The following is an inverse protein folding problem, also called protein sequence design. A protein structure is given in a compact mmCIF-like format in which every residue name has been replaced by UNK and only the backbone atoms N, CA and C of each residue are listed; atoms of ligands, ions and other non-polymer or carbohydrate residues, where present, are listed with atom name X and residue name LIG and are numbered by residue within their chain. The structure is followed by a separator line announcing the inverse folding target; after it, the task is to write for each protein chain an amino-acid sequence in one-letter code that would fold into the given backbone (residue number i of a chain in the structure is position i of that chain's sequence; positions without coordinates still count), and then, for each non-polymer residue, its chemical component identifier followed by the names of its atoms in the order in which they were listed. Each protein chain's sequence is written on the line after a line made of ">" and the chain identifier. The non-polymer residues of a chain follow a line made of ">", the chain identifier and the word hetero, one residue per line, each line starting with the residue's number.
data_IF_441943174415
#
_entry.id   IF_441943174415
#
_cell.length_a   1.000
_cell.length_b   1.000
_cell.length_c   1.000
_cell.angle_alpha   90.00
_cell.angle_beta   90.00
_cell.angle_gamma   90.00
#
_symmetry.space_group_name_H-M   'P 1'
#
loop_
_entity.id
_entity.type
_entity.pdbx_description
1 polymer ?
#
# COMPACT_ATOMS: atom_id res chain seq x y z
N UNK A 1 33.48 4.21 5.67
CA UNK A 1 33.32 5.02 7.37
C UNK A 1 32.09 5.29 7.76
N UNK A 2 31.75 4.67 9.00
CA UNK A 2 30.26 4.60 9.23
C UNK A 2 29.40 5.63 9.87
N UNK A 3 29.91 7.03 9.43
CA UNK A 3 28.66 8.04 9.43
C UNK A 3 27.67 8.30 8.78
N UNK A 4 27.58 8.14 7.38
CA UNK A 4 26.72 8.84 6.36
C UNK A 4 25.77 7.36 6.21
N UNK A 5 26.83 6.31 6.19
CA UNK A 5 26.27 5.54 5.10
C UNK A 5 25.89 5.24 3.66
N UNK A 6 26.07 6.49 3.24
CA UNK A 6 25.90 6.56 2.12
C UNK A 6 27.11 6.80 1.31
N UNK A 7 27.92 5.75 0.36
CA UNK A 7 29.09 6.15 -0.44
C UNK A 7 28.31 6.18 -2.07
N UNK A 8 28.57 7.64 -2.27
CA UNK A 8 27.87 7.66 -3.92
C UNK A 8 28.86 7.12 -4.59
N UNK A 9 28.09 5.73 -5.08
CA UNK A 9 29.27 5.25 -5.79
C UNK A 9 30.03 6.04 -6.70
N UNK A 10 31.23 6.03 -6.88
CA UNK A 10 32.04 6.31 -8.41
C UNK A 10 31.69 5.11 -9.43
N UNK A 11 30.34 5.42 -10.27
CA UNK A 11 29.97 4.05 -11.21
C UNK A 11 30.66 4.36 -12.57
N UNK A 12 32.13 3.84 -12.27
CA UNK A 12 32.75 3.32 -13.34
C UNK A 12 32.20 2.10 -13.71
N UNK A 13 30.99 1.56 -14.78
CA UNK A 13 30.74 1.09 -15.18
C UNK A 13 31.57 -0.43 -15.63
N UNK A 14 32.41 -0.57 -15.79
CA UNK A 14 34.10 -1.20 -15.95
C UNK A 14 34.26 -1.92 -14.69
N UNK A 15 33.86 -1.03 -13.43
CA UNK A 15 33.97 -1.65 -11.68
C UNK A 15 33.05 -2.78 -11.31
N UNK A 16 33.24 -4.00 -12.09
CA UNK A 16 32.30 -5.23 -11.46
C UNK A 16 32.33 -5.73 -10.45
N UNK A 17 33.08 -4.75 -9.35
CA UNK A 17 33.39 -5.04 -7.65
C UNK A 17 32.59 -4.20 -6.88
N UNK A 18 32.11 -3.23 -7.51
CA UNK A 18 30.87 -2.46 -6.63
C UNK A 18 29.70 -2.78 -6.51
N UNK A 19 29.53 -3.91 -4.89
CA UNK A 19 28.27 -4.64 -4.92
C UNK A 19 27.59 -3.66 -3.67
N UNK A 20 26.46 -2.81 -4.22
CA UNK A 20 26.09 -1.68 -3.60
C UNK A 20 25.22 -3.07 -2.64
N UNK A 21 25.10 -2.69 -1.56
CA UNK A 21 24.46 -2.85 -0.82
C UNK A 21 23.08 -2.00 0.15
N UNK A 22 21.91 -1.86 -0.71
CA UNK A 22 20.75 -1.01 -0.70
C UNK A 22 19.78 -1.87 0.46
N UNK A 23 19.84 -1.27 1.75
CA UNK A 23 19.02 -1.93 2.95
C UNK A 23 17.49 -1.51 2.54
N UNK A 24 16.93 -2.69 2.77
CA UNK A 24 15.09 -2.07 2.72
C UNK A 24 14.69 -2.13 4.06
N UNK A 25 13.89 -1.83 4.81
CA UNK A 25 13.58 -2.18 6.21
C UNK A 25 12.54 -2.00 6.03
N UNK A 26 11.21 -2.66 6.37
CA UNK A 26 9.79 -2.65 6.67
C UNK A 26 9.45 -3.51 7.74
N UNK A 27 8.61 -2.18 8.63
CA UNK A 27 8.02 -2.78 9.90
C UNK A 27 6.94 -2.61 9.55
N UNK A 28 5.80 -4.00 10.32
CA UNK A 28 4.31 -3.61 10.18
C UNK A 28 3.77 -4.48 11.34
N UNK A 29 2.65 -3.41 11.87
CA UNK A 29 1.79 -4.28 12.65
C UNK A 29 0.43 -4.53 12.39
N UNK A 30 -0.50 -5.35 13.10
CA UNK A 30 -1.62 -4.92 12.97
C UNK A 30 -2.81 -5.90 13.66
N UNK A 31 -3.59 -5.71 14.05
CA UNK A 31 -4.99 -5.59 14.74
C UNK A 31 -6.27 -6.14 14.02
N UNK A 32 -7.09 -7.25 14.74
CA UNK A 32 -8.07 -7.52 13.99
C UNK A 32 -9.05 -8.21 14.91
N UNK A 33 -10.64 -7.79 14.96
CA UNK A 33 -11.73 -7.87 15.36
C UNK A 33 -12.55 -8.05 15.18
N UNK A 34 -13.31 -9.35 15.33
CA UNK A 34 -14.40 -9.79 14.79
C UNK A 34 -15.49 -10.21 15.83
N UNK A 35 -17.03 -9.53 15.81
CA UNK A 35 -17.96 -9.76 16.30
C UNK A 35 -19.03 -10.26 15.77
N UNK A 36 -19.42 -11.46 16.40
CA UNK A 36 -20.64 -12.18 16.00
C UNK A 36 -21.44 -11.66 17.18
N UNK A 37 -22.75 -10.90 16.85
CA UNK A 37 -24.13 -10.94 17.70
C UNK A 37 -24.65 -11.73 17.05
N UNK A 38 -25.49 -12.37 17.41
CA UNK A 38 -26.90 -13.82 17.58
C UNK A 38 -26.82 -14.00 16.32
N UNK A 39 -25.35 -14.66 16.04
CA UNK A 39 -25.56 -15.46 14.83
C UNK A 39 -25.95 -14.15 13.28
N UNK A 40 -26.85 -13.16 14.04
CA UNK A 40 -27.24 -12.27 12.35
C UNK A 40 -26.72 -11.24 11.80
N UNK A 41 -25.37 -10.56 13.17
CA UNK A 41 -25.43 -9.19 13.03
C UNK A 41 -23.15 -9.70 13.02
N UNK A 42 -22.91 -9.54 11.81
CA UNK A 42 -21.22 -9.28 11.71
C UNK A 42 -20.16 -8.26 11.71
N UNK A 43 -19.44 -8.29 12.80
CA UNK A 43 -18.77 -6.91 12.61
C UNK A 43 -17.33 -7.45 12.31
N UNK A 44 -16.38 -7.05 11.69
CA UNK A 44 -14.63 -6.81 11.60
C UNK A 44 -14.30 -5.47 11.39
N UNK A 45 -13.48 -5.18 12.36
CA UNK A 45 -12.21 -4.33 12.43
C UNK A 45 -10.95 -4.39 12.38
N UNK A 46 -10.37 -3.57 11.26
CA UNK A 46 -9.00 -4.36 11.04
C UNK A 46 -8.05 -2.60 11.26
N UNK A 47 -6.98 -2.82 11.88
CA UNK A 47 -5.88 -1.93 11.63
C UNK A 47 -4.92 -2.38 11.27
N UNK A 48 -4.36 -1.54 10.38
CA UNK A 48 -2.55 -1.73 10.01
C UNK A 48 -1.97 -0.55 10.06
N UNK A 49 -0.20 -0.89 10.89
CA UNK A 49 0.78 0.30 10.57
C UNK A 49 2.01 -0.13 9.99
N UNK A 50 2.10 0.01 8.77
CA UNK A 50 3.07 -0.02 8.26
C UNK A 50 4.12 0.94 8.06
N UNK A 51 5.50 0.72 8.14
CA UNK A 51 6.86 2.03 7.93
C UNK A 51 7.49 0.98 7.07
N UNK A 52 8.08 1.91 6.76
CA UNK A 52 9.03 1.66 5.63
C UNK A 52 10.28 2.73 5.36
N UNK A 53 11.55 2.17 5.60
CA UNK A 53 12.63 3.02 5.45
C UNK A 53 13.35 4.10 3.58
N UNK A 54 12.13 3.69 3.08
CA UNK A 54 12.10 4.36 1.81
C UNK A 54 11.84 6.55 2.14
N UNK A 55 11.13 6.18 3.30
CA UNK A 55 10.52 7.75 3.67
C UNK A 55 11.37 8.21 5.08
N UNK A 56 11.40 9.74 4.93
CA UNK A 56 11.75 9.94 5.95
C UNK A 56 11.18 9.79 7.06
N UNK A 57 11.68 10.04 8.50
CA UNK A 57 11.32 9.73 9.92
C UNK A 57 9.80 10.02 10.48
N UNK A 58 9.35 11.38 9.34
CA UNK A 58 8.47 11.93 9.80
C UNK A 58 6.99 11.23 9.17
N UNK A 59 7.69 11.09 8.03
CA UNK A 59 6.49 10.05 6.77
C UNK A 59 6.73 8.75 6.38
N UNK A 60 7.18 7.81 7.33
CA UNK A 60 7.74 6.36 7.00
C UNK A 60 6.03 5.32 7.41
N UNK A 61 5.10 6.38 8.77
CA UNK A 61 4.37 5.46 8.68
C UNK A 61 3.30 5.38 8.36
N UNK A 62 2.67 4.49 7.54
CA UNK A 62 1.28 4.29 7.10
C UNK A 62 -0.05 3.69 8.05
N UNK A 63 -0.98 4.18 7.82
CA UNK A 63 -2.08 3.75 8.73
C UNK A 63 -3.29 3.35 8.02
N UNK A 64 -3.92 2.05 8.10
CA UNK A 64 -4.57 1.75 7.26
C UNK A 64 -5.87 0.79 8.09
N UNK A 65 -6.76 1.77 8.52
CA UNK A 65 -8.23 1.37 9.07
C UNK A 65 -8.86 0.62 7.88
N UNK A 66 -9.61 -0.50 8.64
CA UNK A 66 -10.73 -0.89 7.85
C UNK A 66 -11.86 -1.73 9.13
N UNK A 67 -12.71 -1.29 8.35
CA UNK A 67 -14.68 -1.76 9.15
C UNK A 67 -15.31 -2.35 7.77
N UNK A 68 -15.52 -3.48 8.71
CA UNK A 68 -17.04 -3.97 7.44
C UNK A 68 -18.28 -4.04 8.30
N UNK A 69 -19.25 -4.73 7.85
CA UNK A 69 -20.51 -5.48 8.16
C UNK A 69 -21.57 -6.03 7.93
N UNK A 70 -21.90 -6.99 8.08
CA UNK A 70 -22.55 -7.83 7.54
C UNK A 70 -23.86 -8.02 8.67
N UNK A 71 -24.82 -8.49 7.91
CA UNK A 71 -26.17 -8.67 8.38
C UNK A 71 -26.60 -9.65 7.31
N UNK A 72 -27.13 -11.05 8.52
CA UNK A 72 -27.83 -11.95 7.73
C UNK A 72 -29.06 -12.23 7.87
N UNK A 73 -29.49 -11.48 6.92
CA UNK A 73 -31.22 -10.97 6.88
C UNK A 73 -32.13 -12.41 7.05
N UNK A 74 -31.50 -13.86 6.39
CA UNK A 74 -32.25 -14.89 6.61
C UNK A 74 -32.28 -14.84 7.57
N UNK A 75 -31.71 -15.28 8.81
CA UNK A 75 -31.67 -15.21 10.30
C UNK A 75 -31.97 -14.81 11.07
N UNK A 76 -33.15 -13.76 10.65
CA UNK A 76 -34.50 -12.60 11.41
C UNK A 76 -35.62 -13.95 11.12
N UNK A 77 -36.32 -13.32 12.46
CA UNK A 77 -37.70 -13.89 12.24
C UNK A 77 -38.85 -13.89 11.57
N UNK A 78 -38.35 -13.10 10.35
CA UNK A 78 -39.73 -12.78 9.24
C UNK A 78 -39.48 -13.86 8.14
N UNK A 79 -37.94 -14.24 7.84
CA UNK A 79 -36.97 -14.83 6.96
C UNK A 79 -37.00 -16.36 7.30
N UNK A 80 -36.46 -16.45 8.80
CA UNK A 80 -36.13 -17.86 9.53
C UNK A 80 -36.67 -19.29 8.39
N UNK A 81 -38.10 -18.92 8.21
CA UNK A 81 -39.31 -19.79 7.85
C UNK A 81 -39.19 -19.85 6.76
N UNK A 82 -39.06 -19.43 5.66
CA UNK A 82 -38.91 -19.31 4.41
C UNK A 82 -38.19 -20.40 3.55
N UNK A 83 -39.14 -21.02 2.80
CA UNK A 83 -38.64 -21.98 1.64
C UNK A 83 -37.99 -21.65 0.97
N UNK A 84 -38.18 -21.12 0.45
CA UNK A 84 -37.80 -19.78 -1.27
C UNK A 84 -36.29 -19.03 -0.53
N UNK A 85 -36.19 -18.27 0.36
CA UNK A 85 -34.65 -18.06 0.70
C UNK A 85 -34.06 -19.23 1.61
N UNK A 86 -32.70 -19.13 1.11
CA UNK A 86 -32.20 -20.27 1.79
C UNK A 86 -31.08 -18.93 2.54
N UNK A 87 -30.44 -18.11 1.47
CA UNK A 87 -29.16 -17.45 2.44
C UNK A 87 -29.93 -15.75 1.77
N UNK A 88 -29.51 -14.61 2.88
CA UNK A 88 -29.56 -13.21 2.36
C UNK A 88 -28.88 -12.75 2.68
N UNK A 89 -28.19 -12.18 2.53
CA UNK A 89 -26.75 -11.33 3.50
C UNK A 89 -26.24 -9.93 3.02
N UNK A 90 -26.49 -8.80 3.42
CA UNK A 90 -26.11 -7.65 3.05
C UNK A 90 -24.69 -7.24 3.71
N UNK A 91 -24.14 -6.73 3.13
CA UNK A 91 -22.37 -7.06 3.90
C UNK A 91 -22.25 -5.41 2.98
N UNK A 92 -21.47 -4.40 4.10
CA UNK A 92 -20.92 -3.17 3.76
C UNK A 92 -19.38 -3.34 4.43
N UNK A 93 -18.71 -2.60 3.55
CA UNK A 93 -17.28 -2.56 4.00
C UNK A 93 -16.50 -0.57 3.66
N UNK A 94 -15.83 -0.58 4.34
CA UNK A 94 -15.07 0.79 3.89
C UNK A 94 -13.61 0.72 4.64
N UNK A 95 -12.44 1.31 3.73
CA UNK A 95 -10.71 1.08 4.39
C UNK A 95 -10.43 1.62 3.35
N UNK A 96 -9.32 1.68 4.11
CA UNK A 96 -8.12 2.32 3.20
C UNK A 96 -6.99 1.51 3.40
N UNK A 97 -6.25 1.73 2.22
CA UNK A 97 -5.09 0.73 1.99
C UNK A 97 -3.94 1.57 1.31
N UNK A 98 -2.62 1.43 1.83
CA UNK A 98 -1.66 2.28 1.33
C UNK A 98 -0.58 1.07 0.14
N UNK A 99 -0.14 2.21 -0.83
CA UNK A 99 1.53 1.37 -1.38
C UNK A 99 2.20 2.21 -1.36
N UNK A 100 3.21 1.57 -1.09
CA UNK A 100 4.90 2.47 -1.08
C UNK A 100 5.45 2.15 -2.08
N UNK A 101 4.99 2.51 -3.35
CA UNK A 101 5.00 2.22 -4.71
C UNK A 101 6.02 3.05 -5.40
N UNK A 102 7.54 2.98 -4.35
CA UNK A 102 8.80 3.70 -5.22
C UNK A 102 9.68 3.29 -5.54
N UNK A 103 9.47 1.99 -5.37
CA UNK A 103 10.80 1.14 -6.11
C UNK A 103 11.00 1.21 -7.70
N UNK A 104 12.07 1.65 -8.16
CA UNK A 104 12.79 1.59 -9.28
C UNK A 104 11.39 2.39 -10.27
N UNK A 105 10.74 3.24 -10.02
CA UNK A 105 10.21 3.84 -11.03
C UNK A 105 10.96 4.36 -12.49
N UNK A 106 10.86 4.06 -13.49
CA UNK A 106 11.56 4.46 -14.36
C UNK A 106 10.66 5.75 -15.42
N UNK A 107 11.07 6.75 -14.69
CA UNK A 107 10.73 8.25 -14.82
C UNK A 107 10.83 8.60 -16.54
N UNK A 108 11.24 7.68 -17.63
CA UNK A 108 11.48 7.92 -19.27
C UNK A 108 13.01 7.89 -19.00
N UNK A 109 13.24 7.94 -20.43
CA UNK A 109 14.30 8.48 -20.67
C UNK A 109 15.49 7.41 -19.94
N UNK A 110 15.32 6.53 -19.48
CA UNK A 110 16.22 5.36 -18.68
C UNK A 110 16.77 5.93 -17.31
N UNK A 111 16.10 6.85 -16.69
CA UNK A 111 16.12 7.58 -15.35
C UNK A 111 15.59 7.07 -14.87
N UNK A 112 15.46 5.93 -13.84
CA UNK A 112 15.03 5.80 -12.69
C UNK A 112 15.07 6.41 -11.47
N UNK A 113 14.20 6.29 -10.68
CA UNK A 113 14.04 7.06 -9.26
C UNK A 113 14.99 6.72 -8.35
N UNK A 114 16.07 7.37 -7.48
CA UNK A 114 17.20 6.66 -6.96
C UNK A 114 16.57 5.88 -5.77
N UNK A 115 17.16 5.17 -5.26
CA UNK A 115 16.25 3.92 -4.45
C UNK A 115 15.87 4.57 -3.05
N UNK A 116 16.31 5.60 -2.68
CA UNK A 116 16.01 6.97 -1.39
C UNK A 116 15.56 8.08 -2.15
N UNK A 117 14.17 8.02 -2.69
CA UNK A 117 13.58 9.03 -3.14
C UNK A 117 13.52 10.46 -2.04
N UNK A 118 13.72 10.28 -0.64
CA UNK A 118 13.06 11.26 0.02
C UNK A 118 14.64 11.69 0.51
N UNK A 119 15.94 11.23 0.23
CA UNK A 119 17.18 11.73 0.32
C UNK A 119 17.69 12.42 -0.55
N UNK A 120 18.09 13.84 -0.06
CA UNK A 120 19.31 14.60 -0.99
C UNK A 120 20.26 14.20 -1.16
N UNK A 121 20.68 13.62 -2.55
CA UNK A 121 21.80 12.79 -2.97
C UNK A 121 22.62 14.03 -4.60
N UNK A 122 23.55 13.68 -4.41
CA UNK A 122 24.24 14.87 -5.87
C UNK A 122 24.69 13.15 -6.64
N UNK A 123 25.19 13.90 -8.08
CA UNK A 123 25.54 13.10 -8.84
C UNK A 123 26.60 14.16 -9.35
N UNK A 124 28.27 13.62 -9.86
CA UNK A 124 29.19 14.40 -10.03
C UNK A 124 28.50 14.79 -11.33
N UNK A 125 28.96 15.92 -11.78
CA UNK A 125 28.83 16.19 -13.54
C UNK A 125 30.07 15.81 -14.48
N UNK A 126 29.31 15.96 -15.36
CA UNK A 126 30.20 15.04 -16.63
C UNK A 126 31.76 16.10 -16.79
N UNK A 127 32.13 15.98 -17.47
CA UNK A 127 33.56 16.68 -18.34
C UNK A 127 32.63 17.90 -19.25
N UNK A 128 31.87 17.86 -20.00
CA UNK A 128 30.99 18.94 -19.87
C UNK A 128 30.50 20.26 -19.17
N UNK A 129 29.89 20.31 -17.85
CA UNK A 129 29.40 20.41 -17.06
C UNK A 129 30.49 20.97 -15.66
N UNK A 130 31.86 21.05 -16.61
CA UNK A 130 33.07 21.74 -15.63
C UNK A 130 33.07 23.39 -15.10
N UNK A 131 32.79 23.84 -14.33
CA UNK A 131 32.97 25.33 -14.22
C UNK A 131 34.14 26.35 -14.43
N UNK A 132 35.69 25.02 -13.91
CA UNK A 132 36.79 25.26 -14.05
C UNK A 132 37.55 24.08 -15.14
N UNK A 133 38.52 23.93 -15.65
CA UNK A 133 38.85 22.39 -15.88
C UNK A 133 39.74 21.99 -14.27
N UNK A 134 39.22 20.53 -14.48
CA UNK A 134 39.56 20.02 -13.52
C UNK A 134 38.92 19.85 -11.70
N UNK A 135 37.42 20.99 -11.64
CA UNK A 135 36.90 21.02 -10.46
C UNK A 135 35.46 19.99 -11.29
N UNK A 136 35.38 19.42 -10.46
CA UNK A 136 34.02 18.18 -10.54
C UNK A 136 32.99 19.64 -9.87
N UNK A 137 31.97 19.47 -10.92
CA UNK A 137 30.47 19.92 -10.30
C UNK A 137 29.27 19.04 -9.51
N UNK A 138 28.90 19.03 -8.55
CA UNK A 138 28.05 17.71 -8.11
C UNK A 138 26.67 18.50 -8.28
N UNK A 139 25.64 18.22 -8.68
CA UNK A 139 24.43 18.76 -8.87
C UNK A 139 23.22 17.69 -8.13
N UNK A 140 22.45 18.47 -7.64
CA UNK A 140 21.44 17.74 -6.65
C UNK A 140 20.81 16.35 -7.29
N UNK A 141 20.50 15.45 -7.34
CA UNK A 141 19.13 14.77 -8.03
C UNK A 141 18.04 14.84 -7.55
N UNK A 142 16.62 14.85 -8.25
CA UNK A 142 15.69 15.31 -7.96
C UNK A 142 15.02 14.27 -6.21
N UNK A 143 14.65 15.06 -5.60
CA UNK A 143 14.43 14.45 -4.06
C UNK A 143 12.93 15.29 -3.59
N UNK A 144 12.12 14.31 -2.87
CA UNK A 144 10.69 14.98 -2.18
C UNK A 144 11.21 14.30 -0.34
N UNK A 145 11.04 15.46 0.24
CA UNK A 145 11.19 14.90 2.03
C UNK A 145 9.59 14.81 1.81
N UNK A 146 8.46 15.61 1.69
CA UNK A 146 7.36 14.90 1.61
C UNK A 146 6.60 13.99 1.03
N UNK A 147 8.07 12.85 0.56
CA UNK A 147 7.25 11.44 -0.27
C UNK A 147 6.44 10.54 1.01
N UNK A 148 5.23 10.42 1.05
CA UNK A 148 4.56 9.17 1.84
C UNK A 148 3.84 8.20 1.11
N UNK A 149 3.25 7.47 1.46
CA UNK A 149 2.30 6.24 1.89
C UNK A 149 1.14 7.02 0.37
N UNK A 150 0.93 6.48 -1.07
CA UNK A 150 -0.10 6.33 -1.30
C UNK A 150 -1.27 5.68 -0.63
N UNK A 151 -2.46 6.37 -0.98
CA UNK A 151 -3.61 6.06 0.12
C UNK A 151 -4.95 5.99 -0.74
N UNK A 152 -5.42 4.67 -0.75
CA UNK A 152 -6.34 4.38 -1.62
C UNK A 152 -7.61 4.30 -0.80
N UNK A 153 -8.72 4.72 -0.63
CA UNK A 153 -9.81 4.67 -0.14
C UNK A 153 -11.01 4.06 -1.00
N UNK A 154 -11.68 2.95 0.00
CA UNK A 154 -13.01 2.03 -0.61
C UNK A 154 -13.96 1.48 -0.07
N UNK A 155 -14.76 1.98 -0.50
CA UNK A 155 -16.63 1.78 -0.04
C UNK A 155 -16.79 0.55 -0.64
N UNK A 156 -17.51 -0.52 -0.30
CA UNK A 156 -18.45 -1.73 -0.69
C UNK A 156 -19.23 -1.78 -0.12
N UNK A 157 -20.57 -2.13 -1.49
CA UNK A 157 -21.71 -2.89 -0.74
C UNK A 157 -21.85 -4.04 -1.28
N UNK A 158 -22.88 -5.00 -0.74
CA UNK A 158 -22.63 -6.21 -1.42
C UNK A 158 -23.88 -7.10 -0.96
N UNK A 159 -24.83 -7.89 -1.83
CA UNK A 159 -25.87 -8.85 -1.02
C UNK A 159 -25.49 -10.34 -1.96
N UNK A 160 -25.22 -11.02 -0.84
CA UNK A 160 -25.09 -12.30 -1.34
C UNK A 160 -27.02 -12.91 -1.03
N UNK A 161 -27.00 -13.93 -2.01
CA UNK A 161 -28.61 -14.30 -2.11
C UNK A 161 -28.14 -15.82 -2.39
N UNK A 162 -29.57 -16.83 -2.10
CA UNK A 162 -29.41 -18.00 -2.19
C UNK A 162 -31.23 -18.30 -2.18
N UNK A 163 -31.57 -18.84 -3.59
CA UNK A 163 -33.04 -18.88 -3.70
C UNK A 163 -33.06 -20.19 -3.96
N UNK A 164 -34.58 -20.62 -3.35
CA UNK A 164 -34.82 -22.28 -3.88
C UNK A 164 -33.85 -23.55 -2.58
N UNK A 165 -34.45 -24.29 -2.76
CA UNK A 165 -34.33 -25.92 -1.97
C UNK A 165 -33.14 -26.16 -3.06
N UNK A 166 -31.93 -26.76 -2.50
CA UNK A 166 -31.02 -27.16 -3.12
C UNK A 166 -29.62 -25.97 -4.02
N UNK A 167 -30.37 -24.60 -3.60
CA UNK A 167 -29.36 -23.56 -3.80
C UNK A 167 -29.24 -23.65 -5.29
N UNK A 168 -31.16 -24.12 -5.69
CA UNK A 168 -31.27 -24.06 -7.48
C UNK A 168 -30.37 -22.15 -7.83
N UNK A 169 -30.40 -21.14 -7.51
CA UNK A 169 -29.92 -19.56 -7.69
C UNK A 169 -29.45 -19.58 -6.44
N UNK A 170 -28.32 -19.22 -7.02
CA UNK A 170 -27.57 -18.09 -5.79
C UNK A 170 -25.87 -17.15 -6.33
N UNK A 171 -25.83 -16.32 -5.99
CA UNK A 171 -25.12 -14.99 -5.88
C UNK A 171 -24.75 -14.23 -5.53
N UNK A 172 -24.01 -13.15 -5.75
CA UNK A 172 -23.63 -12.36 -5.40
C UNK A 172 -23.95 -10.68 -6.23
N UNK A 173 -23.86 -9.60 -6.05
CA UNK A 173 -24.00 -8.71 -6.49
C UNK A 173 -22.90 -7.28 -5.47
N UNK A 174 -21.88 -7.16 -5.90
CA UNK A 174 -20.87 -6.34 -5.36
C UNK A 174 -20.64 -4.89 -6.24
N UNK A 175 -20.87 -3.95 -5.52
CA UNK A 175 -21.09 -2.05 -5.85
C UNK A 175 -19.84 -1.50 -4.93
N UNK A 176 -18.55 -0.98 -5.58
CA UNK A 176 -17.78 -0.30 -4.38
C UNK A 176 -17.42 1.07 -5.69
N UNK A 177 -16.83 1.74 -4.33
CA UNK A 177 -16.16 3.22 -4.89
C UNK A 177 -15.21 3.39 -4.76
N UNK A 178 -13.76 3.62 -5.25
CA UNK A 178 -12.41 3.81 -5.26
C UNK A 178 -12.11 4.91 -5.03
N UNK A 179 -11.03 5.55 -4.65
CA UNK A 179 -10.55 7.10 -4.20
C UNK A 179 -9.94 7.24 -3.99
#
# INVERSE_FOLDING_TARGET
>A
DGVTGVRVPNIDENNKNNRYYLPLNLQAFFARTNIDLLGKYLFTATMRADATSLYTPENRWGYFPAVGAAWKIKEESFLKNSNTVQDLKLRVGWGKTGQSGIAETDIGGGKKVGYFPSQLLFTPGNATSQYLPGVTIYSPISFSEDLTWEKTTTINFGLDFEFFKNSILSGSVDVYKRK
#
